data_IF_650227316745
#
_entry.id   IF_650227316745
#
_cell.length_a   1.000
_cell.length_b   1.000
_cell.length_c   1.000
_cell.angle_alpha   90.00
_cell.angle_beta   90.00
_cell.angle_gamma   90.00
#
_symmetry.space_group_name_H-M   'P 1'
#
loop_
_entity.id
_entity.type
_entity.pdbx_description
1 polymer ?
#
# COMPACT_ATOMS: atom_id res chain seq x y z
N UNK A 1 -22.64 -0.78 32.92
CA UNK A 1 -22.53 -0.60 31.78
C UNK A 1 -21.06 -1.09 31.48
N UNK A 2 -21.19 -2.45 30.52
CA UNK A 2 -19.78 -3.13 30.22
C UNK A 2 -18.98 -2.69 28.82
N UNK A 3 -17.86 -1.61 29.15
CA UNK A 3 -17.08 -1.55 27.87
C UNK A 3 -16.14 -2.65 27.81
N UNK A 4 -16.64 -3.33 26.11
CA UNK A 4 -15.89 -4.19 25.56
C UNK A 4 -14.65 -3.93 25.79
N UNK A 5 -13.61 -4.43 25.55
CA UNK A 5 -11.99 -4.43 25.13
C UNK A 5 -12.06 -5.39 23.93
N UNK A 6 -11.73 -4.71 23.17
CA UNK A 6 -11.19 -5.28 21.43
C UNK A 6 -9.95 -6.11 21.90
N UNK A 7 -10.49 -7.09 21.91
CA UNK A 7 -8.96 -8.03 21.88
C UNK A 7 -8.71 -8.16 20.53
N UNK A 8 -6.97 -7.36 21.15
CA UNK A 8 -5.89 -7.50 19.72
C UNK A 8 -5.29 -8.50 19.96
N UNK A 9 -5.80 -9.49 18.63
CA UNK A 9 -4.54 -10.70 18.44
C UNK A 9 -3.24 -10.23 18.17
N UNK A 10 -2.39 -10.54 18.55
CA UNK A 10 -1.08 -10.27 17.81
C UNK A 10 -0.19 -11.86 17.89
N UNK A 11 -0.01 -12.08 16.69
CA UNK A 11 0.76 -13.41 16.10
C UNK A 11 1.98 -12.97 15.64
N UNK A 12 3.01 -13.34 16.60
CA UNK A 12 4.49 -13.05 16.53
C UNK A 12 4.86 -14.02 15.89
N UNK A 13 5.29 -14.19 14.39
CA UNK A 13 6.32 -15.72 14.01
C UNK A 13 7.30 -15.30 13.29
N UNK A 14 8.28 -15.83 14.17
CA UNK A 14 9.96 -15.90 13.90
C UNK A 14 10.11 -16.71 13.02
N UNK A 15 10.87 -16.05 11.95
CA UNK A 15 11.46 -17.26 11.11
C UNK A 15 12.47 -18.25 11.58
N UNK A 16 12.67 -19.42 11.30
CA UNK A 16 13.72 -20.11 12.03
C UNK A 16 14.85 -19.90 11.14
N UNK A 17 16.30 -19.43 12.38
CA UNK A 17 17.64 -19.23 12.28
C UNK A 17 18.11 -19.90 11.05
N UNK A 18 18.37 -19.50 10.10
CA UNK A 18 19.61 -19.49 9.23
C UNK A 18 20.58 -19.83 9.27
N UNK A 19 21.63 -20.47 9.15
CA UNK A 19 23.05 -20.86 9.43
C UNK A 19 23.97 -19.30 9.18
N UNK A 20 24.54 -18.91 10.69
CA UNK A 20 25.09 -17.52 9.83
C UNK A 20 26.65 -17.99 9.76
N UNK A 21 27.13 -17.59 8.71
CA UNK A 21 29.03 -17.81 8.18
C UNK A 21 29.25 -16.18 8.99
N UNK A 22 30.24 -16.08 9.99
CA UNK A 22 31.12 -15.54 10.31
C UNK A 22 32.09 -14.09 8.99
N UNK A 23 32.22 -12.90 9.15
CA UNK A 23 33.37 -12.20 8.77
C UNK A 23 33.09 -10.78 9.83
N UNK A 24 34.49 -10.63 10.43
CA UNK A 24 34.77 -9.57 10.97
C UNK A 24 34.96 -7.92 10.45
N UNK A 25 34.60 -7.21 10.54
CA UNK A 25 35.74 -6.27 10.94
C UNK A 25 35.14 -4.90 11.51
N UNK A 26 35.66 -4.84 12.76
CA UNK A 26 36.28 -3.08 13.32
C UNK A 26 35.15 -1.42 12.85
N UNK A 27 34.79 -1.61 14.09
CA UNK A 27 34.73 -0.25 14.47
C UNK A 27 35.56 0.87 15.13
N UNK A 28 35.22 2.01 14.65
CA UNK A 28 35.91 2.79 16.24
C UNK A 28 34.79 3.88 16.28
N UNK A 29 34.87 4.37 17.84
CA UNK A 29 34.13 4.86 18.67
C UNK A 29 34.15 6.56 18.77
N UNK A 30 33.23 7.33 19.20
CA UNK A 30 33.01 8.22 20.39
C UNK A 30 32.16 9.34 20.29
N UNK A 31 31.30 8.84 21.93
CA UNK A 31 30.58 9.84 22.66
C UNK A 31 29.49 10.90 22.85
N UNK A 32 29.11 11.09 23.95
CA UNK A 32 27.75 11.48 23.87
C UNK A 32 27.01 12.40 24.60
N UNK A 33 25.95 12.61 24.93
CA UNK A 33 25.10 13.73 25.94
C UNK A 33 24.08 15.00 24.81
N UNK A 34 23.20 14.92 25.35
CA UNK A 34 22.10 14.87 27.10
C UNK A 34 20.62 15.09 26.74
N UNK A 35 20.08 14.88 27.60
CA UNK A 35 17.97 14.51 27.60
C UNK A 35 17.70 16.67 28.50
N UNK A 36 16.37 16.69 28.56
CA UNK A 36 15.60 17.12 27.46
C UNK A 36 14.75 17.92 28.36
N UNK A 37 14.39 18.76 27.48
CA UNK A 37 13.07 19.91 27.49
C UNK A 37 12.01 19.84 27.13
N UNK A 38 11.11 19.92 28.46
CA UNK A 38 9.73 20.00 28.42
C UNK A 38 9.35 21.17 28.25
N UNK A 39 7.87 21.11 26.82
CA UNK A 39 7.26 22.31 26.73
C UNK A 39 5.72 21.69 26.68
N UNK A 40 4.68 21.92 27.49
CA UNK A 40 3.10 22.12 27.43
C UNK A 40 3.19 23.24 26.58
N UNK A 41 2.10 23.30 25.65
CA UNK A 41 0.67 23.97 25.67
C UNK A 41 -0.41 23.39 24.13
N UNK A 42 -1.53 23.36 24.68
CA UNK A 42 -2.57 23.47 23.59
C UNK A 42 -2.67 23.70 22.11
N UNK A 43 -3.95 22.50 21.73
CA UNK A 43 -4.86 22.42 20.83
C UNK A 43 -5.02 23.72 20.06
N UNK A 44 -4.73 23.52 18.46
CA UNK A 44 -5.86 24.55 17.94
C UNK A 44 -6.33 23.21 16.68
N UNK A 45 -7.56 23.17 16.59
CA UNK A 45 -8.59 22.49 15.67
C UNK A 45 -8.29 23.12 14.51
N UNK A 46 -8.43 22.62 12.84
CA UNK A 46 -8.57 22.94 12.05
C UNK A 46 -9.52 22.10 10.96
N UNK A 47 -10.49 22.49 10.23
CA UNK A 47 -11.35 21.38 9.74
C UNK A 47 -10.63 20.98 8.55
N UNK A 48 -9.76 20.55 8.44
CA UNK A 48 -8.74 20.37 7.12
C UNK A 48 -9.33 18.67 6.76
N UNK A 49 -9.18 18.00 7.44
CA UNK A 49 -8.97 16.33 7.62
C UNK A 49 -10.21 15.97 6.54
N UNK A 50 -11.21 16.74 7.12
CA UNK A 50 -12.60 16.16 6.27
C UNK A 50 -12.64 16.55 4.93
N UNK A 51 -11.72 17.28 4.22
CA UNK A 51 -11.73 17.57 2.68
C UNK A 51 -11.09 16.14 2.57
N UNK A 52 -10.04 16.22 2.64
CA UNK A 52 -8.70 15.05 2.50
C UNK A 52 -9.04 13.58 1.78
N UNK A 53 -10.26 13.57 3.01
CA UNK A 53 -11.45 12.04 2.50
C UNK A 53 -12.39 12.19 1.38
N UNK A 54 -12.69 13.21 1.12
CA UNK A 54 -13.22 13.76 0.15
C UNK A 54 -12.15 13.81 -1.24
N UNK A 55 -11.05 14.26 -0.97
CA UNK A 55 -10.28 14.52 -2.30
C UNK A 55 -9.95 13.42 -2.43
N UNK A 56 -9.47 12.50 -2.50
CA UNK A 56 -8.86 11.60 -2.69
C UNK A 56 -10.10 10.47 -3.45
N UNK A 57 -11.00 10.26 -2.81
CA UNK A 57 -12.49 10.08 -3.51
C UNK A 57 -12.89 10.82 -4.21
N UNK A 58 -12.99 11.96 -4.55
CA UNK A 58 -13.49 12.87 -5.22
C UNK A 58 -12.60 13.38 -7.12
N UNK A 59 -11.19 12.76 -6.52
CA UNK A 59 -10.15 13.01 -7.43
C UNK A 59 -10.34 12.33 -8.38
N UNK A 60 -10.24 10.46 -7.38
CA UNK A 60 -11.09 9.42 -8.41
C UNK A 60 -11.94 9.27 -8.97
N UNK A 61 -12.91 9.92 -8.45
CA UNK A 61 -14.69 10.60 -9.34
C UNK A 61 -14.29 11.80 -10.40
N UNK A 62 -13.85 12.65 -10.54
CA UNK A 62 -12.93 13.10 -11.67
C UNK A 62 -12.61 12.54 -12.83
N UNK A 63 -11.81 11.65 -12.23
CA UNK A 63 -11.27 10.76 -12.93
C UNK A 63 -12.31 10.11 -14.08
N UNK A 64 -12.85 9.37 -12.92
CA UNK A 64 -14.29 8.93 -14.27
C UNK A 64 -14.89 9.68 -15.40
N UNK A 65 -15.46 10.86 -15.07
CA UNK A 65 -16.13 11.44 -15.64
C UNK A 65 -15.39 12.02 -17.19
N UNK A 66 -14.20 12.44 -17.23
CA UNK A 66 -12.64 12.84 -17.93
C UNK A 66 -12.90 11.77 -19.43
N UNK A 67 -13.42 10.53 -18.93
CA UNK A 67 -13.00 9.16 -20.33
C UNK A 67 -14.17 9.21 -21.29
N UNK A 68 -14.90 10.38 -21.38
CA UNK A 68 -15.97 9.40 -22.11
C UNK A 68 -16.12 10.75 -23.30
N UNK A 69 -15.60 10.88 -24.43
CA UNK A 69 -15.66 11.58 -25.64
C UNK A 69 -15.88 10.75 -26.72
N UNK A 70 -16.61 11.07 -27.70
CA UNK A 70 -16.59 10.38 -29.53
C UNK A 70 -17.18 9.24 -29.34
N UNK A 71 -17.67 8.84 -30.83
CA UNK A 71 -19.23 9.41 -31.37
C UNK A 71 -20.05 8.27 -31.81
N UNK A 72 -21.22 8.75 -32.32
CA UNK A 72 -22.44 8.32 -33.61
C UNK A 72 -22.03 7.24 -34.56
N UNK A 73 -22.87 6.71 -34.74
CA UNK A 73 -24.34 7.00 -35.31
C UNK A 73 -24.89 5.59 -35.83
N UNK A 74 -26.44 4.93 -35.96
CA UNK A 74 -26.82 4.42 -36.78
C UNK A 74 -28.59 3.53 -36.07
N UNK A 75 -29.07 3.76 -36.68
CA UNK A 75 -30.31 3.30 -37.05
C UNK A 75 -30.96 2.22 -37.36
N UNK A 76 -31.84 1.09 -36.59
CA UNK A 76 -33.01 0.59 -37.33
C UNK A 76 -33.62 -0.29 -36.27
N UNK A 77 -35.09 -0.31 -36.15
CA UNK A 77 -36.36 -0.78 -35.78
C UNK A 77 -36.01 -2.34 -35.34
N UNK A 78 -37.74 -2.91 -34.11
CA UNK A 78 -37.70 -3.86 -33.17
C UNK A 78 -37.68 -4.85 -33.38
N UNK A 79 -38.54 -5.83 -33.09
CA UNK A 79 -39.39 -5.78 -31.98
C UNK A 79 -38.72 -6.70 -30.69
N UNK A 80 -39.51 -6.63 -29.31
CA UNK A 80 -39.91 -7.62 -28.29
C UNK A 80 -40.06 -8.77 -28.24
N UNK A 81 -38.92 -9.64 -27.48
CA UNK A 81 -39.17 -10.81 -27.18
C UNK A 81 -38.13 -11.05 -25.69
N UNK A 82 -38.75 -11.32 -24.66
CA UNK A 82 -37.85 -11.74 -23.50
C UNK A 82 -38.77 -13.11 -23.45
N UNK A 83 -37.52 -14.09 -23.65
CA UNK A 83 -38.03 -15.25 -22.95
C UNK A 83 -36.88 -15.54 -21.65
N UNK A 84 -37.57 -16.16 -20.65
CA UNK A 84 -36.72 -16.90 -19.30
C UNK A 84 -35.38 -16.92 -19.82
N UNK A 85 -33.99 -17.12 -18.88
CA UNK A 85 -33.14 -17.68 -18.71
C UNK A 85 -32.35 -17.80 -17.23
N UNK A 86 -32.25 -17.99 -16.59
CA UNK A 86 -31.56 -17.91 -14.71
C UNK A 86 -29.56 -18.49 -15.62
N UNK A 87 -28.90 -17.14 -15.59
CA UNK A 87 -27.39 -17.72 -15.21
C UNK A 87 -27.47 -17.58 -13.99
N UNK A 88 -27.31 -18.55 -13.12
CA UNK A 88 -26.29 -18.65 -12.29
C UNK A 88 -24.61 -18.76 -12.31
N UNK A 89 -24.23 -17.34 -11.36
CA UNK A 89 -23.20 -16.90 -11.61
C UNK A 89 -22.29 -17.93 -10.64
N UNK A 90 -21.41 -18.61 -11.00
CA UNK A 90 -20.49 -19.66 -10.32
C UNK A 90 -19.35 -18.46 -9.79
N UNK A 91 -19.62 -18.70 -8.40
CA UNK A 91 -18.76 -17.80 -7.37
C UNK A 91 -17.66 -18.99 -7.34
N UNK A 92 -16.79 -18.01 -8.05
CA UNK A 92 -15.10 -18.69 -7.93
C UNK A 92 -15.25 -18.58 -6.41
N UNK A 93 -14.32 -19.35 -5.52
CA UNK A 93 -13.87 -19.18 -3.95
C UNK A 93 -12.59 -17.97 -3.65
N UNK A 94 -13.07 -17.26 -3.68
CA UNK A 94 -12.50 -15.94 -2.93
C UNK A 94 -11.43 -16.29 -1.58
N UNK A 95 -10.41 -16.75 -2.06
CA UNK A 95 -9.16 -17.22 -1.05
C UNK A 95 -8.93 -16.05 -0.95
N UNK A 96 -9.21 -15.54 1.02
CA UNK A 96 -8.74 -14.55 1.28
C UNK A 96 -7.39 -13.67 0.73
N UNK A 97 -7.60 -12.59 0.58
CA UNK A 97 -6.54 -11.63 0.17
C UNK A 97 -5.38 -11.62 0.71
N UNK A 98 -5.68 -11.18 2.04
CA UNK A 98 -4.75 -11.41 3.16
C UNK A 98 -3.90 -12.60 3.55
N UNK A 99 -4.68 -13.83 3.61
CA UNK A 99 -4.17 -15.14 4.01
C UNK A 99 -2.96 -15.27 2.61
N UNK A 100 -3.40 -15.62 1.10
CA UNK A 100 -2.44 -15.18 0.41
C UNK A 100 -1.04 -14.67 0.45
N UNK A 101 -1.11 -13.60 1.19
CA UNK A 101 0.27 -12.64 1.38
C UNK A 101 0.55 -13.92 2.63
N UNK A 102 0.22 -14.08 3.78
CA UNK A 102 0.67 -14.22 5.22
C UNK A 102 1.03 -16.08 4.22
N UNK A 103 0.45 -16.88 3.82
CA UNK A 103 1.36 -18.10 3.01
C UNK A 103 2.65 -17.84 2.55
N UNK A 104 2.15 -16.51 1.44
CA UNK A 104 3.56 -16.23 0.87
C UNK A 104 4.80 -16.15 1.60
N UNK A 105 4.34 -15.00 2.39
CA UNK A 105 5.36 -14.48 3.44
C UNK A 105 6.04 -15.97 4.21
N UNK A 106 5.06 -16.63 4.84
CA UNK A 106 5.78 -17.88 5.33
C UNK A 106 6.58 -18.82 4.71
N UNK A 107 6.11 -19.43 3.17
CA UNK A 107 6.57 -20.19 2.16
C UNK A 107 8.33 -19.73 1.63
N UNK A 108 8.45 -18.44 1.77
CA UNK A 108 9.75 -17.68 1.88
C UNK A 108 10.57 -17.70 3.11
N UNK A 109 10.11 -18.02 4.20
CA UNK A 109 10.55 -17.11 5.12
C UNK A 109 11.45 -16.20 5.86
N UNK A 110 9.77 -14.78 5.43
CA UNK A 110 10.21 -14.10 5.76
C UNK A 110 9.74 -13.54 6.89
N UNK A 111 10.21 -13.03 7.47
CA UNK A 111 9.76 -13.20 9.15
C UNK A 111 9.06 -11.37 9.42
N UNK A 112 7.71 -11.64 10.03
CA UNK A 112 6.86 -10.43 10.37
C UNK A 112 5.99 -10.30 11.44
N UNK A 113 5.29 -9.29 12.17
CA UNK A 113 4.38 -9.41 12.80
C UNK A 113 3.27 -8.21 12.23
N UNK A 114 1.88 -8.80 12.91
CA UNK A 114 0.99 -8.31 12.40
C UNK A 114 -0.15 -8.03 13.54
N UNK A 115 -1.19 -7.00 12.89
CA UNK A 115 -2.12 -6.67 14.26
C UNK A 115 -3.35 -6.27 13.12
N UNK A 116 -4.39 -6.67 13.75
CA UNK A 116 -5.76 -5.88 13.20
C UNK A 116 -6.46 -4.92 13.69
N UNK A 117 -7.29 -4.64 13.12
CA UNK A 117 -7.87 -3.35 13.27
C UNK A 117 -9.21 -2.85 11.85
N UNK A 118 -10.23 -2.05 12.72
CA UNK A 118 -11.02 -1.92 11.41
C UNK A 118 -10.54 -1.19 10.75
N UNK A 119 -11.40 -0.99 9.07
CA UNK A 119 -11.10 -0.18 8.29
C UNK A 119 -11.13 1.24 8.81
N UNK A 120 -9.99 1.63 8.55
CA UNK A 120 -9.58 3.34 9.13
C UNK A 120 -9.34 4.44 7.52
N UNK A 121 -10.67 4.97 6.98
CA UNK A 121 -10.52 5.69 6.49
C UNK A 121 -9.94 7.49 6.72
N UNK A 122 -9.65 7.40 7.35
CA UNK A 122 -8.97 8.97 7.66
C UNK A 122 -7.48 8.52 8.45
N UNK A 123 -6.47 9.99 8.40
CA UNK A 123 -4.97 9.32 8.98
C UNK A 123 -5.63 9.38 10.54
N UNK A 124 -6.50 10.37 11.00
CA UNK A 124 -6.28 10.58 12.48
C UNK A 124 -7.30 9.39 13.09
N UNK A 125 -8.20 8.56 12.32
CA UNK A 125 -8.40 7.04 12.60
C UNK A 125 -7.35 5.95 12.64
N UNK A 126 -6.68 6.17 11.49
CA UNK A 126 -5.64 5.08 11.41
C UNK A 126 -4.72 5.22 12.61
N UNK A 127 -4.05 6.38 12.94
CA UNK A 127 -3.13 6.94 14.43
C UNK A 127 -3.42 6.20 15.45
N UNK A 128 -4.72 5.80 15.56
CA UNK A 128 -4.95 4.97 17.03
C UNK A 128 -5.16 3.60 17.05
N UNK A 129 -4.45 2.86 16.11
CA UNK A 129 -3.91 1.31 16.20
C UNK A 129 -2.53 1.52 15.38
N UNK A 130 -1.91 2.45 15.15
CA UNK A 130 -0.83 2.26 15.31
C UNK A 130 0.02 1.71 16.25
N UNK A 131 1.39 0.78 16.29
CA UNK A 131 1.79 0.59 17.70
C UNK A 131 3.46 1.70 17.19
N UNK A 132 3.57 1.69 18.97
CA UNK A 132 5.04 1.91 19.28
C UNK A 132 6.05 0.82 18.86
N UNK A 133 6.35 0.48 17.60
CA UNK A 133 7.07 -0.87 17.26
C UNK A 133 8.83 -0.36 16.28
N UNK A 134 8.30 1.00 16.02
CA UNK A 134 9.32 1.39 15.56
C UNK A 134 9.65 1.20 14.05
N UNK A 135 8.04 1.38 13.68
CA UNK A 135 8.03 0.71 12.13
C UNK A 135 7.31 2.25 11.27
N UNK A 136 7.79 2.41 10.25
CA UNK A 136 7.21 3.56 9.94
C UNK A 136 5.80 2.96 9.01
N UNK A 137 4.59 3.42 9.28
CA UNK A 137 3.47 3.52 8.53
C UNK A 137 3.58 4.24 7.34
N UNK A 138 3.09 3.33 6.08
CA UNK A 138 3.46 3.51 4.55
C UNK A 138 2.01 3.44 3.92
N UNK A 139 1.65 4.94 3.25
CA UNK A 139 0.70 4.67 2.04
C UNK A 139 1.59 4.45 0.31
N UNK A 140 0.40 3.93 0.12
CA UNK A 140 0.76 3.52 -1.47
C UNK A 140 0.25 4.04 -2.67
N UNK A 141 0.87 4.20 -3.57
CA UNK A 141 -0.07 5.32 -5.00
C UNK A 141 0.20 3.95 -6.08
N UNK A 142 -0.56 3.56 -6.85
CA UNK A 142 -0.36 3.01 -8.32
C UNK A 142 -0.60 3.86 -9.20
N UNK A 143 -0.12 4.16 -10.30
CA UNK A 143 0.10 5.13 -11.50
C UNK A 143 0.01 4.21 -13.20
N UNK A 144 -0.17 4.75 -13.69
CA UNK A 144 1.04 4.08 -15.14
C UNK A 144 1.27 5.08 -15.62
N UNK A 145 2.27 4.85 -16.74
CA UNK A 145 2.56 6.63 -17.82
C UNK A 145 1.94 6.34 -18.70
N UNK A 146 1.72 7.81 -19.21
CA UNK A 146 0.85 8.26 -20.66
C UNK A 146 0.40 6.80 -21.50
N UNK A 147 1.32 6.29 -21.96
CA UNK A 147 1.05 5.04 -22.57
C UNK A 147 0.47 3.99 -22.35
N UNK A 148 0.25 3.80 -21.00
CA UNK A 148 -0.68 3.13 -20.58
C UNK A 148 -0.02 1.47 -20.59
N UNK A 149 1.46 0.96 -20.46
CA UNK A 149 2.26 0.29 -21.17
C UNK A 149 3.27 -0.21 -20.20
N UNK A 150 3.34 0.35 -19.36
CA UNK A 150 4.20 0.05 -17.65
C UNK A 150 3.44 1.00 -16.59
N UNK A 151 3.55 0.62 -15.46
CA UNK A 151 3.03 0.82 -14.41
C UNK A 151 3.78 0.72 -12.96
N UNK A 152 3.91 1.50 -11.66
CA UNK A 152 4.46 1.85 -11.38
C UNK A 152 3.77 2.06 -9.62
N UNK A 153 4.20 1.05 -8.97
CA UNK A 153 3.80 1.37 -7.25
C UNK A 153 4.75 2.71 -6.66
N UNK A 154 4.12 3.20 -5.59
CA UNK A 154 5.18 4.28 -5.21
C UNK A 154 4.35 4.53 -3.68
N UNK A 155 5.84 4.10 -2.81
CA UNK A 155 5.54 3.62 -1.43
C UNK A 155 6.23 4.74 -0.82
N UNK A 156 5.55 4.93 0.48
CA UNK A 156 6.01 6.28 0.86
C UNK A 156 5.66 6.65 2.47
N UNK A 157 5.60 7.31 3.46
CA UNK A 157 5.39 7.79 4.43
C UNK A 157 4.23 8.16 4.51
N UNK A 158 2.94 7.88 5.24
CA UNK A 158 1.64 7.87 4.94
C UNK A 158 1.01 9.32 5.58
N UNK A 159 2.16 10.31 6.59
CA UNK A 159 1.69 11.50 6.84
C UNK A 159 2.19 12.44 6.01
N UNK A 160 3.21 11.86 4.72
CA UNK A 160 3.45 13.23 3.65
C UNK A 160 2.64 12.92 2.83
N UNK A 161 2.36 14.38 2.15
CA UNK A 161 1.55 14.73 1.35
C UNK A 161 2.50 14.96 -0.16
N UNK A 162 2.03 14.18 -0.94
CA UNK A 162 2.73 14.55 -2.68
C UNK A 162 2.11 14.70 -3.58
N UNK A 163 2.32 16.15 -4.04
CA UNK A 163 2.52 16.75 -5.22
C UNK A 163 2.14 16.00 -6.20
N UNK A 164 1.18 15.62 -7.16
CA UNK A 164 1.59 14.77 -7.98
C UNK A 164 2.60 15.11 -9.45
N UNK A 165 1.98 16.23 -9.31
CA UNK A 165 3.10 16.69 -10.51
C UNK A 165 4.25 16.90 -10.19
N UNK A 166 4.80 16.90 -8.85
CA UNK A 166 5.97 16.94 -8.62
C UNK A 166 6.71 15.51 -8.45
N UNK A 167 6.01 14.58 -7.80
CA UNK A 167 6.10 12.88 -8.63
C UNK A 167 6.65 12.78 -9.74
N UNK A 168 5.44 13.37 -11.18
CA UNK A 168 6.26 12.97 -12.44
C UNK A 168 7.56 13.60 -12.75
N UNK A 169 7.80 14.85 -12.02
CA UNK A 169 9.22 15.40 -12.37
C UNK A 169 9.96 14.58 -11.68
N UNK A 170 9.99 13.74 -10.25
CA UNK A 170 11.24 13.06 -9.82
C UNK A 170 11.35 11.72 -10.16
N UNK A 171 10.00 10.81 -11.18
CA UNK A 171 9.81 9.68 -11.41
C UNK A 171 10.61 9.72 -12.84
N UNK A 172 10.64 10.69 -13.03
CA UNK A 172 11.55 11.17 -14.52
C UNK A 172 10.94 9.90 -15.23
N UNK A 173 10.07 9.45 -15.67
CA UNK A 173 8.90 8.20 -16.31
C UNK A 173 8.24 9.17 -17.08
N UNK A 174 8.25 10.37 -17.50
CA UNK A 174 7.43 11.05 -18.45
C UNK A 174 5.98 11.27 -17.42
N UNK A 175 4.63 11.89 -18.40
CA UNK A 175 3.83 12.51 -17.82
C UNK A 175 3.06 10.77 -16.70
N UNK A 176 2.36 10.85 -15.91
CA UNK A 176 1.83 9.99 -15.09
C UNK A 176 0.50 10.01 -14.52
N UNK A 177 -0.53 9.20 -14.50
CA UNK A 177 -1.84 9.11 -14.29
C UNK A 177 -2.27 7.84 -13.22
N UNK A 178 -2.73 8.29 -12.31
CA UNK A 178 -3.49 7.25 -11.53
C UNK A 178 -3.54 5.83 -12.76
N UNK A 179 -3.35 4.66 -12.12
CA UNK A 179 -3.90 3.01 -12.79
C UNK A 179 -5.53 3.40 -12.45
N UNK A 180 -6.50 2.71 -13.30
CA UNK A 180 -7.49 2.42 -12.87
C UNK A 180 -7.84 0.98 -12.50
N UNK A 181 -8.50 1.21 -11.55
CA UNK A 181 -9.09 -0.33 -11.17
C UNK A 181 -8.81 -1.40 -11.84
N UNK A 182 -9.54 -1.62 -12.92
CA UNK A 182 -9.32 -2.66 -13.36
C UNK A 182 -7.64 -2.75 -14.04
N UNK A 183 -7.07 -1.86 -13.67
CA UNK A 183 -5.57 -1.95 -14.25
C UNK A 183 -4.76 -2.64 -12.62
N UNK A 184 -5.44 -2.05 -11.67
CA UNK A 184 -4.83 -2.44 -10.33
C UNK A 184 -5.27 -3.93 -9.83
N UNK A 185 -6.64 -4.10 -10.05
CA UNK A 185 -6.89 -5.72 -9.89
C UNK A 185 -6.16 -6.70 -10.91
N UNK A 186 -5.84 -6.17 -12.31
CA UNK A 186 -5.17 -7.08 -13.51
C UNK A 186 -3.66 -7.09 -12.97
N UNK A 187 -2.72 -6.29 -12.42
CA UNK A 187 -1.82 -6.38 -11.76
C UNK A 187 -1.13 -6.82 -10.64
N UNK A 188 -2.29 -6.14 -10.00
CA UNK A 188 -2.12 -6.21 -8.10
C UNK A 188 -2.97 -7.28 -7.42
N UNK A 189 -3.82 -7.77 -8.26
CA UNK A 189 -4.91 -8.22 -7.71
C UNK A 189 -5.94 -7.30 -6.73
N UNK A 190 -5.48 -6.39 -6.35
CA UNK A 190 -5.79 -5.69 -5.58
C UNK A 190 -7.34 -4.62 -5.94
N UNK A 191 -8.45 -3.89 -4.84
CA UNK A 191 -9.13 -2.65 -4.96
C UNK A 191 -8.69 -1.76 -4.51
N UNK A 192 -9.21 -0.86 -4.99
CA UNK A 192 -9.34 0.74 -4.05
C UNK A 192 -9.24 0.58 -2.99
N UNK A 193 -8.63 1.46 -2.17
CA UNK A 193 -8.26 1.37 -0.52
C UNK A 193 -7.79 0.33 -0.04
N UNK A 194 -6.83 -1.34 -0.73
CA UNK A 194 -5.56 -1.95 -0.66
C UNK A 194 -4.53 -2.06 -0.56
N UNK A 195 -4.36 -0.87 -1.66
CA UNK A 195 -2.63 -0.46 -2.38
C UNK A 195 -1.69 -1.09 -1.49
N UNK A 196 -1.31 -2.04 -1.77
CA UNK A 196 0.44 -2.23 -0.85
C UNK A 196 1.51 -2.97 -1.91
N UNK A 197 2.58 -2.88 -1.27
CA UNK A 197 3.79 -3.36 -1.74
C UNK A 197 3.10 -5.07 -2.19
N UNK A 198 2.60 -5.57 -1.15
CA UNK A 198 2.52 -7.39 -1.01
C UNK A 198 1.44 -8.02 -2.63
N UNK A 199 1.05 -6.74 -2.94
CA UNK A 199 0.19 -6.74 -4.34
C UNK A 199 1.30 -7.86 -5.61
N UNK A 200 2.49 -7.09 -5.25
CA UNK A 200 3.69 -7.87 -6.48
C UNK A 200 3.72 -9.36 -6.36
N UNK A 201 2.97 -9.75 -5.28
CA UNK A 201 3.12 -11.10 -5.53
C UNK A 201 2.45 -12.00 -6.50
N UNK A 202 1.31 -11.08 -7.19
CA UNK A 202 0.35 -11.46 -7.86
C UNK A 202 1.11 -11.03 -9.22
N UNK A 203 1.63 -10.40 -9.35
CA UNK A 203 2.48 -9.59 -10.78
C UNK A 203 3.43 -10.59 -11.24
N UNK A 204 3.14 -12.11 -11.61
CA UNK A 204 4.17 -12.63 -11.90
C UNK A 204 5.30 -12.53 -13.45
N UNK A 205 4.68 -11.40 -14.41
CA UNK A 205 4.94 -11.18 -14.89
C UNK A 205 5.77 -9.93 -14.86
N UNK A 206 6.05 -9.19 -13.50
CA UNK A 206 6.98 -8.43 -12.96
C UNK A 206 6.75 -7.18 -13.97
N UNK A 207 5.87 -6.68 -14.09
CA UNK A 207 5.35 -6.11 -14.84
C UNK A 207 5.06 -4.43 -14.20
N UNK A 208 4.89 -4.67 -12.93
CA UNK A 208 5.26 -3.36 -12.04
C UNK A 208 6.51 -3.01 -11.35
N UNK A 209 7.15 -1.89 -11.59
CA UNK A 209 8.20 -1.06 -10.83
C UNK A 209 7.79 -0.43 -9.86
N UNK A 210 8.71 -1.07 -8.67
CA UNK A 210 8.53 0.31 -7.53
C UNK A 210 9.32 0.77 -6.91
N UNK A 211 8.78 2.28 -6.89
CA UNK A 211 9.41 3.51 -6.35
C UNK A 211 9.43 3.52 -4.53
N UNK A 212 10.35 3.19 -4.13
CA UNK A 212 10.48 3.71 -2.42
C UNK A 212 10.92 5.07 -1.95
N UNK A 213 10.51 5.98 -1.39
CA UNK A 213 10.94 7.37 -0.90
C UNK A 213 12.61 6.58 0.19
N UNK A 214 13.02 7.77 -0.40
CA UNK A 214 14.50 7.26 -0.03
C UNK A 214 14.54 7.54 1.65
N UNK A 215 13.52 8.40 2.10
CA UNK A 215 13.39 8.80 3.81
C UNK A 215 13.23 7.31 4.96
N UNK A 216 12.46 6.37 3.83
CA UNK A 216 12.18 5.06 4.13
C UNK A 216 13.29 4.23 4.86
N UNK A 217 14.75 4.26 4.15
CA UNK A 217 15.75 4.09 4.38
C UNK A 217 16.48 4.15 5.65
N UNK A 218 15.98 5.34 6.26
CA UNK A 218 16.48 5.85 8.04
C UNK A 218 15.25 5.12 9.01
N UNK A 219 14.51 4.35 8.69
CA UNK A 219 13.79 3.40 9.33
C UNK A 219 13.73 1.69 9.69
N UNK A 220 13.91 1.16 10.77
CA UNK A 220 14.47 -0.17 10.84
C UNK A 220 13.27 -0.90 10.20
N UNK A 221 12.31 -0.79 10.29
CA UNK A 221 10.77 -1.36 9.72
C UNK A 221 9.95 -0.58 8.90
N UNK A 222 9.07 -1.22 8.54
CA UNK A 222 7.57 -0.56 7.51
C UNK A 222 6.63 -1.14 8.00
N UNK A 223 5.70 -0.46 8.18
CA UNK A 223 4.37 -1.06 7.99
C UNK A 223 2.93 -0.90 6.95
N UNK A 224 2.67 -1.80 6.10
CA UNK A 224 1.59 -1.95 5.50
C UNK A 224 0.48 -2.93 5.32
N UNK A 225 -0.68 -2.57 5.04
CA UNK A 225 -1.56 -3.04 4.64
C UNK A 225 -1.26 -4.94 3.84
N UNK A 226 -1.91 -5.56 4.41
CA UNK A 226 -1.51 -7.12 3.44
C UNK A 226 -2.43 -7.45 2.79
N UNK A 227 -2.40 -6.38 1.40
CA UNK A 227 -3.72 -6.89 0.86
C UNK A 227 -5.30 -6.85 1.03
N UNK A 228 -4.98 -6.32 2.11
CA UNK A 228 -6.75 -5.78 3.16
C UNK A 228 -6.33 -4.38 3.99
N UNK A 229 -7.50 -3.81 3.70
CA UNK A 229 -7.43 -2.77 4.91
C UNK A 229 -7.84 -3.00 6.13
N UNK A 230 -7.63 -4.12 6.60
CA UNK A 230 -8.33 -4.57 8.47
C UNK A 230 -7.38 -4.88 8.77
N UNK A 231 -5.61 -4.78 7.98
CA UNK A 231 -4.44 -5.33 8.97
C UNK A 231 -3.36 -4.51 8.65
N UNK A 232 -2.26 -4.90 9.47
CA UNK A 232 -1.26 -3.97 8.95
C UNK A 232 -0.37 -5.43 9.46
N UNK A 233 0.88 -5.76 8.78
CA UNK A 233 2.35 -6.00 8.54
C UNK A 233 3.00 -5.04 9.21
N UNK A 234 3.98 -5.41 9.94
CA UNK A 234 5.12 -5.02 10.45
C UNK A 234 6.16 -5.88 9.61
N UNK A 235 6.89 -5.39 8.78
CA UNK A 235 8.33 -5.96 8.31
C UNK A 235 9.40 -5.42 8.44
N UNK A 236 10.58 -5.75 9.05
CA UNK A 236 12.10 -5.38 9.46
C UNK A 236 12.24 -4.90 7.68
N UNK A 237 13.31 -4.01 8.00
CA UNK A 237 13.78 -3.57 6.14
C UNK A 237 14.70 -4.71 5.59
N UNK A 238 15.22 -5.76 6.22
CA UNK A 238 15.87 -6.30 5.77
C UNK A 238 15.02 -7.17 5.35
N UNK A 239 14.39 -7.98 5.84
CA UNK A 239 12.80 -9.05 5.36
C UNK A 239 12.08 -8.08 4.85
N UNK A 240 11.56 -7.29 4.28
CA UNK A 240 11.35 -6.49 2.99
C UNK A 240 12.40 -6.09 1.97
N UNK A 241 13.59 -6.38 2.24
CA UNK A 241 14.34 -5.95 0.72
C UNK A 241 14.47 -7.41 0.73
N UNK A 242 14.01 -8.48 0.94
CA UNK A 242 14.34 -10.42 1.00
C UNK A 242 12.83 -10.47 0.00
N UNK A 243 11.91 -9.79 0.63
CA UNK A 243 10.57 -9.71 0.39
C UNK A 243 10.54 -9.63 -1.57
N UNK A 244 10.74 -8.28 -1.18
CA UNK A 244 11.36 -7.32 -3.44
C UNK A 244 12.31 -8.28 -3.83
N UNK A 245 13.64 -8.92 -3.95
CA UNK A 245 14.27 -10.00 -4.07
C UNK A 245 13.30 -11.40 -4.60
N UNK A 246 12.95 -11.75 -3.54
CA UNK A 246 11.67 -13.00 -3.91
C UNK A 246 10.97 -12.59 -4.83
N UNK A 247 10.28 -11.60 -5.20
CA UNK A 247 9.15 -11.12 -5.81
C UNK A 247 9.41 -11.27 -7.21
N UNK A 248 11.32 -10.26 -7.27
CA UNK A 248 11.89 -10.44 -8.12
C UNK A 248 11.48 -8.99 -9.01
N UNK A 249 10.45 -7.99 -9.11
CA UNK A 249 9.70 -6.61 -9.12
C UNK A 249 10.88 -5.61 -9.36
N UNK A 250 11.17 -5.11 -10.31
CA UNK A 250 12.41 -3.60 -10.08
C UNK A 250 11.76 -2.52 -9.04
N UNK A 251 12.85 -2.34 -8.26
CA UNK A 251 12.48 -1.29 -7.55
C UNK A 251 13.64 -0.21 -7.58
N UNK A 252 13.83 0.84 -6.89
CA UNK A 252 14.51 2.12 -6.89
C UNK A 252 14.19 2.83 -5.56
N UNK A 253 15.17 3.51 -4.53
CA UNK A 253 15.13 4.42 -3.34
C UNK A 253 15.09 5.99 -3.88
N UNK A 254 14.18 6.76 -4.25
CA UNK A 254 14.37 7.86 -4.58
C UNK A 254 14.00 8.88 -3.82
N UNK A 255 14.34 10.42 -4.15
CA UNK A 255 14.05 11.22 -3.14
C UNK A 255 12.59 11.98 -3.72
N UNK A 256 11.43 11.98 -2.45
CA UNK A 256 10.36 11.77 -2.94
C UNK A 256 10.02 13.56 -2.86
N UNK A 257 10.25 13.51 -1.11
CA UNK A 257 10.21 15.18 -0.73
C UNK A 257 11.61 15.82 -0.34
#
# INVERSE_FOLDING_TARGET
>A
MATTDAMTTEKTKTALPGTAAESDAATPAQKPATEPATITTAQRRTESDAAETRESAETYTIARESGKTASTSGTTSGPTTTAEAGTSTATVPTTDRRQKVFDWLDSHGIAYTWYEHPEAPTIEIARRYWRDDGSKHCKNLFFRNHKGNRHYLVAFDCEQNLAIHDLERRLRQGKLSFASEQRMERWLGLRPGSVSPFGLINDPERHVHLFLDRNLERFPAYSFHPNDNRATVVVSRSEFLRYLAAVGNTYEFIELY
#
